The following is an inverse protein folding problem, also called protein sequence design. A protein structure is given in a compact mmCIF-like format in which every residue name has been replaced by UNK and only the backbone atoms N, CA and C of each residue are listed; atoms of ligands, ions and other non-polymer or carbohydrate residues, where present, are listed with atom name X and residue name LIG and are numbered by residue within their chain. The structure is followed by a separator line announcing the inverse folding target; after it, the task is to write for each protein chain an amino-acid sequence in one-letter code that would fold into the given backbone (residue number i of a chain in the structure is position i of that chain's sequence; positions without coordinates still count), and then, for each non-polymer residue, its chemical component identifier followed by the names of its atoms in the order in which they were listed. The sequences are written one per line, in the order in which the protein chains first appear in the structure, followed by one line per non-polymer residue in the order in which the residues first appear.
data_IF_994578097490
#
_entry.id   IF_994578097490
#
_cell.length_a   1.000
_cell.length_b   1.000
_cell.length_c   1.000
_cell.angle_alpha   90.00
_cell.angle_beta   90.00
_cell.angle_gamma   90.00
#
_symmetry.space_group_name_H-M   'P 1'
#
loop_
_entity.id
_entity.type
_entity.pdbx_description
1 polymer ?
#
# COMPACT_ATOMS: atom_id res chain seq x y z
N UNK A 1 -6.23 25.96 5.97
CA UNK A 1 -5.68 24.80 4.37
C UNK A 1 -4.18 24.70 4.79
N UNK A 2 -3.20 25.97 4.40
CA UNK A 2 -1.71 25.71 4.16
C UNK A 2 -1.03 25.08 5.59
N UNK A 3 -1.71 25.78 6.46
CA UNK A 3 -1.12 24.83 8.18
C UNK A 3 -1.63 23.48 7.73
N UNK A 4 -2.49 23.28 6.97
CA UNK A 4 -3.17 21.67 7.23
C UNK A 4 -2.04 20.66 6.83
N UNK A 5 -1.98 20.89 5.29
CA UNK A 5 -1.27 20.26 4.28
C UNK A 5 0.31 19.93 5.14
N UNK A 6 1.00 21.51 5.26
CA UNK A 6 2.50 20.75 6.12
C UNK A 6 2.38 20.35 6.91
N UNK A 7 1.37 20.18 8.20
CA UNK A 7 1.26 18.96 8.85
C UNK A 7 0.95 17.47 9.34
N UNK A 8 0.28 17.34 7.98
CA UNK A 8 -0.03 16.10 7.35
C UNK A 8 1.63 15.96 6.84
N UNK A 9 2.33 16.53 5.85
CA UNK A 9 3.61 16.04 5.50
C UNK A 9 4.65 15.39 6.22
N UNK A 10 4.58 16.27 7.31
CA UNK A 10 5.45 16.25 8.39
C UNK A 10 4.95 14.51 9.59
N UNK A 11 3.63 14.67 9.65
CA UNK A 11 2.95 13.37 10.07
C UNK A 11 3.13 12.10 9.35
N UNK A 12 3.23 12.33 8.27
CA UNK A 12 2.85 11.48 6.92
C UNK A 12 4.66 10.73 7.48
N UNK A 13 5.55 11.72 7.34
CA UNK A 13 7.44 11.41 7.25
C UNK A 13 7.84 10.52 8.51
N UNK A 14 7.03 10.99 10.20
CA UNK A 14 7.33 10.45 11.25
C UNK A 14 6.65 9.48 11.13
N UNK A 15 5.15 9.11 11.37
CA UNK A 15 4.33 7.90 11.36
C UNK A 15 5.43 7.40 10.11
N UNK A 16 5.70 7.43 8.66
CA UNK A 16 6.72 5.94 7.92
C UNK A 16 8.33 6.02 9.08
N UNK A 17 8.57 6.63 9.74
CA UNK A 17 9.72 6.73 10.23
C UNK A 17 9.59 5.82 11.63
N UNK A 18 8.70 5.96 12.38
CA UNK A 18 8.48 5.36 13.80
C UNK A 18 8.34 4.00 13.34
N UNK A 19 7.08 3.59 12.38
CA UNK A 19 6.80 1.98 12.29
C UNK A 19 7.89 1.16 11.20
N UNK A 20 8.98 2.15 10.76
CA UNK A 20 10.01 1.28 10.29
C UNK A 20 10.95 0.70 11.87
N UNK A 21 11.01 1.88 12.45
CA UNK A 21 11.43 1.15 13.62
C UNK A 21 10.98 0.28 14.26
N UNK A 22 9.57 0.55 14.74
CA UNK A 22 8.90 0.03 15.17
C UNK A 22 8.98 -1.85 14.74
N UNK A 23 8.88 -2.00 13.47
CA UNK A 23 9.18 -3.10 12.67
C UNK A 23 10.48 -3.52 13.13
N UNK A 24 11.88 -2.80 12.85
CA UNK A 24 12.94 -3.67 13.14
C UNK A 24 12.97 -4.33 14.58
N UNK A 25 12.36 -3.36 15.84
CA UNK A 25 12.33 -3.69 16.99
C UNK A 25 11.77 -4.66 17.53
N UNK A 26 10.51 -5.30 16.95
CA UNK A 26 9.43 -5.85 16.58
C UNK A 26 10.02 -7.72 16.10
N UNK A 27 10.47 -7.66 15.02
CA UNK A 27 11.27 -8.54 14.30
C UNK A 27 12.62 -9.02 15.27
N UNK A 28 13.03 -8.33 15.33
CA UNK A 28 14.26 -8.48 16.80
C UNK A 28 14.19 -8.92 17.70
N UNK A 29 12.51 -8.73 18.35
CA UNK A 29 12.36 -9.42 19.54
C UNK A 29 11.73 -10.85 19.45
N UNK A 30 10.68 -10.84 18.34
CA UNK A 30 10.22 -12.27 18.33
C UNK A 30 11.26 -13.30 17.83
N UNK A 31 12.53 -12.46 16.82
CA UNK A 31 13.48 -14.17 16.50
C UNK A 31 13.71 -14.01 17.90
N UNK A 32 14.33 -13.01 19.25
CA UNK A 32 15.03 -13.34 20.15
C UNK A 32 14.39 -14.05 21.19
N UNK A 33 13.04 -13.94 21.07
CA UNK A 33 12.23 -15.15 22.29
C UNK A 33 12.11 -16.70 21.41
N UNK A 34 11.94 -16.72 20.55
CA UNK A 34 12.12 -17.65 19.59
C UNK A 34 13.74 -18.35 19.56
N UNK A 35 14.91 -18.01 19.49
CA UNK A 35 15.99 -18.16 19.98
C UNK A 35 16.22 -18.73 21.32
N UNK A 36 15.41 -18.08 22.30
CA UNK A 36 15.93 -17.98 23.81
C UNK A 36 15.45 -19.20 23.93
N UNK A 37 14.33 -19.70 23.62
CA UNK A 37 12.84 -21.13 23.83
C UNK A 37 14.17 -21.85 23.18
N UNK A 38 14.97 -22.08 21.79
CA UNK A 38 14.64 -23.10 20.91
C UNK A 38 16.06 -23.45 20.94
N UNK A 39 17.34 -22.29 21.26
CA UNK A 39 18.61 -22.66 20.74
C UNK A 39 19.15 -22.49 22.20
N UNK A 40 20.68 -22.85 22.07
CA UNK A 40 21.30 -22.67 23.11
C UNK A 40 21.59 -21.45 23.50
N UNK A 41 21.77 -21.08 25.03
CA UNK A 41 21.86 -19.84 25.39
C UNK A 41 23.11 -18.79 24.51
N UNK A 42 24.23 -19.46 24.02
CA UNK A 42 25.39 -18.74 23.72
C UNK A 42 25.14 -18.49 22.19
N UNK A 43 24.29 -18.87 21.61
CA UNK A 43 24.02 -19.17 19.99
C UNK A 43 22.74 -17.94 20.08
N UNK A 44 21.87 -17.36 20.92
CA UNK A 44 21.26 -16.93 21.49
C UNK A 44 21.85 -14.93 21.41
N UNK A 45 23.13 -14.89 22.54
CA UNK A 45 23.67 -13.35 21.81
C UNK A 45 24.30 -13.36 20.34
N UNK A 46 24.48 -14.68 20.04
CA UNK A 46 25.35 -14.14 18.20
C UNK A 46 24.37 -13.77 17.18
N UNK A 47 22.98 -14.58 17.40
CA UNK A 47 22.26 -14.65 16.67
C UNK A 47 20.92 -13.07 16.36
N UNK A 48 21.31 -12.73 17.61
CA UNK A 48 20.63 -11.76 18.07
C UNK A 48 20.38 -10.25 17.05
N UNK A 49 22.21 -9.73 17.53
CA UNK A 49 22.70 -8.57 16.41
C UNK A 49 22.75 -9.02 15.08
N UNK A 50 23.11 -10.31 14.41
CA UNK A 50 22.86 -10.59 13.27
C UNK A 50 21.30 -10.35 12.33
N UNK A 51 20.33 -10.74 13.23
CA UNK A 51 19.13 -10.54 12.81
C UNK A 51 18.45 -9.03 13.05
N UNK A 52 18.98 -8.55 14.07
CA UNK A 52 18.77 -7.40 14.11
C UNK A 52 19.61 -5.99 12.64
N UNK A 53 21.05 -6.92 12.92
CA UNK A 53 21.25 -5.64 11.64
C UNK A 53 20.37 -6.10 10.32
N UNK A 54 20.17 -7.25 9.87
CA UNK A 54 19.62 -7.99 8.49
C UNK A 54 18.41 -7.27 8.72
N UNK A 55 17.44 -7.46 9.61
CA UNK A 55 15.70 -6.49 9.54
C UNK A 55 16.40 -4.88 9.41
N UNK A 56 16.97 -4.53 10.17
CA UNK A 56 17.27 -2.96 9.88
C UNK A 56 17.80 -2.85 8.01
N UNK A 57 18.70 -3.29 7.73
CA UNK A 57 19.17 -3.25 6.05
C UNK A 57 17.90 -4.20 5.21
N UNK A 58 17.07 -4.39 5.71
CA UNK A 58 16.28 -5.22 4.81
C UNK A 58 15.10 -4.09 4.78
N UNK A 59 14.58 -3.70 5.82
CA UNK A 59 13.41 -2.23 6.47
C UNK A 59 14.56 -1.16 5.64
N UNK A 60 15.00 -1.13 5.54
CA UNK A 60 15.83 0.57 4.84
C UNK A 60 15.83 0.06 3.13
N UNK A 61 16.29 -1.14 2.99
CA UNK A 61 16.31 -1.48 1.44
C UNK A 61 14.80 -1.74 1.02
N UNK A 62 14.04 -2.00 2.18
CA UNK A 62 12.42 -1.97 1.50
C UNK A 62 11.84 -0.73 1.44
N UNK A 63 12.24 0.09 2.19
CA UNK A 63 11.87 1.54 1.93
C UNK A 63 12.74 2.20 0.83
N UNK A 64 13.60 1.82 0.66
CA UNK A 64 14.71 2.23 -0.50
C UNK A 64 13.92 2.26 -1.81
N UNK A 65 13.95 0.85 -2.15
CA UNK A 65 13.26 0.28 -3.35
C UNK A 65 11.61 -0.12 -3.35
N UNK A 66 10.46 0.94 -2.68
CA UNK A 66 9.58 0.44 -2.34
C UNK A 66 8.23 0.87 -3.70
N UNK A 67 8.74 1.52 -4.46
CA UNK A 67 8.34 1.76 -5.76
C UNK A 67 8.36 0.79 -6.85
N UNK A 68 9.40 0.20 -7.01
CA UNK A 68 10.23 -0.70 -7.37
C UNK A 68 9.77 -2.25 -7.14
N UNK A 69 9.44 -2.73 -5.75
CA UNK A 69 8.99 -3.78 -5.32
C UNK A 69 7.35 -4.27 -5.42
N UNK A 70 6.22 -2.49 -5.27
CA UNK A 70 5.34 -2.74 -5.37
C UNK A 70 4.88 -2.92 -6.87
N UNK A 71 5.56 -2.21 -7.98
CA UNK A 71 5.36 -2.09 -9.14
C UNK A 71 5.55 -3.82 -9.69
N UNK A 72 6.68 -4.65 -8.82
CA UNK A 72 6.84 -6.01 -9.70
C UNK A 72 5.94 -7.02 -9.33
N UNK A 73 5.14 -6.45 -7.88
CA UNK A 73 4.36 -7.33 -7.27
C UNK A 73 3.21 -7.59 -7.94
N UNK A 74 2.90 -6.39 -8.80
CA UNK A 74 1.27 -6.24 -8.72
C UNK A 74 1.82 -6.53 -10.66
N UNK A 75 2.86 -6.83 -11.10
CA UNK A 75 3.24 -7.26 -12.69
C UNK A 75 3.17 -5.68 -13.70
N UNK A 76 3.56 -4.83 -12.85
CA UNK A 76 3.54 -3.38 -13.49
C UNK A 76 4.65 -3.20 -14.98
N UNK A 77 4.09 -2.68 -15.68
CA UNK A 77 4.82 -2.51 -17.12
C UNK A 77 5.30 -0.90 -17.28
N UNK A 78 6.37 -0.24 -18.04
CA UNK A 78 6.27 1.32 -18.21
C UNK A 78 5.43 1.38 -19.43
N UNK A 79 4.78 2.13 -19.43
CA UNK A 79 3.65 3.15 -19.92
C UNK A 79 4.09 3.73 -20.97
N UNK A 80 4.75 3.08 -21.86
CA UNK A 80 5.73 3.46 -23.16
C UNK A 80 4.99 3.11 -24.80
N UNK A 81 4.86 3.69 -25.83
CA UNK A 81 4.30 4.07 -27.01
C UNK A 81 2.96 4.84 -26.82
N UNK A 82 2.58 4.64 -28.31
CA UNK A 82 1.21 5.78 -29.04
C UNK A 82 0.10 5.42 -28.23
N UNK A 83 0.00 4.29 -27.55
CA UNK A 83 -1.18 3.79 -26.44
C UNK A 83 -1.51 4.78 -25.07
N UNK A 84 -0.40 5.30 -25.15
CA UNK A 84 -0.11 5.93 -23.96
C UNK A 84 -0.10 7.58 -23.89
N UNK A 85 0.02 8.01 -24.80
CA UNK A 85 0.32 9.39 -24.77
C UNK A 85 -0.35 10.45 -24.47
N UNK A 86 -1.64 10.29 -24.33
CA UNK A 86 -2.88 10.92 -23.22
C UNK A 86 -2.25 10.83 -22.15
N UNK A 87 -2.35 9.48 -21.54
CA UNK A 87 -2.01 9.06 -20.01
C UNK A 87 -0.82 10.21 -19.87
N UNK A 88 0.30 10.08 -20.23
CA UNK A 88 1.41 10.54 -20.06
C UNK A 88 2.00 12.27 -20.11
N UNK A 89 0.89 12.46 -20.87
CA UNK A 89 0.55 14.18 -21.17
C UNK A 89 -0.01 14.64 -20.01
N UNK A 90 -1.22 13.90 -19.59
CA UNK A 90 -2.39 14.21 -18.28
C UNK A 90 -1.45 13.91 -17.12
N UNK A 91 -0.17 13.07 -16.81
CA UNK A 91 0.54 13.02 -15.88
C UNK A 91 1.74 14.32 -15.71
N UNK A 92 2.00 14.66 -16.83
CA UNK A 92 3.03 15.63 -17.23
C UNK A 92 2.33 16.91 -16.85
N UNK A 93 1.17 17.28 -17.43
CA UNK A 93 0.55 18.48 -17.32
C UNK A 93 -0.23 18.92 -15.59
N UNK A 94 -0.54 17.57 -15.03
CA UNK A 94 -1.09 17.84 -13.57
C UNK A 94 0.03 17.99 -12.61
N UNK A 95 1.22 17.44 -13.23
CA UNK A 95 2.83 17.17 -12.06
C UNK A 95 3.22 18.59 -12.43
N UNK A 96 3.25 19.71 -13.80
CA UNK A 96 3.22 20.95 -13.71
C UNK A 96 2.97 21.74 -12.59
N UNK A 97 1.44 21.62 -12.82
CA UNK A 97 0.05 22.52 -11.98
C UNK A 97 0.63 22.20 -10.40
N UNK A 98 0.91 20.61 -10.00
CA UNK A 98 1.41 20.37 -8.86
C UNK A 98 2.25 20.70 -8.12
N UNK A 99 3.51 21.31 -9.13
CA UNK A 99 4.81 21.70 -8.53
C UNK A 99 5.88 20.77 -7.98
N UNK A 100 5.78 19.03 -8.72
CA UNK A 100 6.25 18.10 -8.43
C UNK A 100 7.03 17.68 -9.65
N UNK A 101 8.02 17.25 -9.59
CA UNK A 101 8.45 16.12 -11.06
C UNK A 101 7.96 15.10 -11.20
N UNK A 102 7.70 14.94 -12.45
CA UNK A 102 6.43 14.23 -12.82
C UNK A 102 6.89 12.66 -12.71
N UNK A 103 5.86 12.09 -12.14
CA UNK A 103 6.42 10.29 -12.04
C UNK A 103 6.58 9.85 -12.91
N UNK A 104 7.06 8.11 -12.46
CA UNK A 104 7.14 7.31 -13.57
C UNK A 104 5.69 6.96 -14.03
N UNK A 105 5.56 6.20 -15.09
CA UNK A 105 4.34 6.30 -15.18
C UNK A 105 4.36 4.40 -15.68
N UNK A 106 3.33 3.82 -14.98
CA UNK A 106 3.34 2.47 -15.54
C UNK A 106 1.90 2.22 -15.85
N UNK A 107 1.57 0.98 -16.25
CA UNK A 107 0.24 0.13 -16.39
C UNK A 107 0.12 -1.29 -15.70
N UNK A 108 -1.03 -1.89 -15.95
CA UNK A 108 -1.38 -3.26 -15.27
C UNK A 108 -2.33 -3.72 -16.61
N UNK A 109 -2.40 -4.78 -17.08
CA UNK A 109 -3.29 -5.63 -18.30
C UNK A 109 -4.23 -5.87 -17.14
N UNK A 110 -5.47 -5.11 -16.91
CA UNK A 110 -6.16 -5.58 -16.09
C UNK A 110 -7.60 -5.04 -16.53
N UNK A 111 -8.72 -5.80 -16.85
CA UNK A 111 -10.38 -5.06 -17.28
C UNK A 111 -10.82 -4.17 -16.40
N UNK A 112 -10.61 -4.11 -14.96
CA UNK A 112 -10.59 -3.67 -13.67
C UNK A 112 -10.58 -2.24 -13.64
N UNK A 113 -10.96 -1.33 -13.89
CA UNK A 113 -10.62 0.28 -13.79
C UNK A 113 -10.13 0.16 -12.54
N UNK A 114 -8.89 0.83 -12.31
CA UNK A 114 -8.67 1.09 -11.01
C UNK A 114 -6.95 1.84 -11.25
N UNK A 115 -6.48 2.49 -10.10
CA UNK A 115 -4.90 2.99 -10.16
C UNK A 115 -4.37 3.28 -8.94
N UNK A 116 -3.20 3.53 -8.93
CA UNK A 116 -2.62 3.68 -7.86
C UNK A 116 -1.82 4.56 -8.09
N UNK A 117 -0.43 5.26 -6.90
CA UNK A 117 0.47 6.07 -6.92
C UNK A 117 1.19 5.05 -5.81
N UNK A 118 2.99 5.02 -6.24
CA UNK A 118 3.96 4.76 -5.31
C UNK A 118 4.90 5.31 -5.39
N UNK A 119 5.85 4.96 -4.17
CA UNK A 119 7.61 5.73 -3.91
C UNK A 119 7.03 6.19 -2.61
N UNK A 120 8.62 6.96 -2.80
CA UNK A 120 9.39 7.69 -0.91
C UNK A 120 8.90 9.29 -1.39
N UNK A 121 8.24 9.56 -2.22
CA UNK A 121 7.66 10.97 -2.44
C UNK A 121 8.13 11.54 -3.93
N UNK A 122 7.56 13.16 -4.01
CA UNK A 122 7.50 13.66 -5.14
C UNK A 122 8.63 13.58 -6.14
N UNK A 123 9.85 13.55 -5.64
CA UNK A 123 11.19 13.08 -6.32
C UNK A 123 11.45 11.52 -7.00
N UNK A 124 10.84 10.62 -5.86
CA UNK A 124 11.08 9.05 -6.65
C UNK A 124 9.65 8.77 -6.67
N UNK A 125 8.84 8.79 -7.46
CA UNK A 125 7.37 7.77 -7.63
C UNK A 125 7.11 7.48 -9.02
N UNK A 126 5.98 6.54 -8.64
CA UNK A 126 5.27 6.26 -10.27
C UNK A 126 4.02 5.98 -9.36
N UNK A 127 3.27 6.43 -11.06
CA UNK A 127 2.03 6.12 -10.98
C UNK A 127 1.06 5.03 -12.11
N UNK A 128 0.98 4.00 -11.27
CA UNK A 128 0.30 2.94 -12.47
C UNK A 128 -1.30 2.92 -12.36
N UNK A 129 -1.61 2.78 -13.63
CA UNK A 129 -3.39 2.47 -14.11
C UNK A 129 -3.17 1.15 -14.57
N UNK A 130 -4.63 0.94 -14.67
CA UNK A 130 -5.01 -0.35 -15.40
C UNK A 130 -5.23 -0.27 -16.95
N UNK A 131 -5.60 -1.17 -17.68
CA UNK A 131 -5.92 -1.23 -18.87
C UNK A 131 -7.66 -0.27 -18.94
N UNK A 132 -7.83 -1.19 -18.17
CA UNK A 132 -9.44 -0.87 -17.84
C UNK A 132 -9.81 0.35 -17.73
N UNK A 133 -9.11 0.92 -16.71
CA UNK A 133 -9.11 2.62 -16.51
C UNK A 133 -9.11 3.59 -17.78
N UNK A 134 -7.98 3.05 -18.73
CA UNK A 134 -7.92 3.66 -19.98
C UNK A 134 -8.70 3.89 -20.44
N UNK A 135 -9.57 3.02 -21.05
CA UNK A 135 -10.70 2.21 -21.61
C UNK A 135 -12.05 2.57 -21.64
N UNK A 136 -12.25 2.65 -19.99
CA UNK A 136 -13.70 3.19 -19.27
C UNK A 136 -13.79 4.70 -19.04
N UNK A 137 -12.76 4.95 -18.92
CA UNK A 137 -12.84 6.77 -18.60
C UNK A 137 -12.48 7.89 -19.68
N UNK A 138 -13.53 8.64 -19.78
CA UNK A 138 -13.02 10.17 -20.59
C UNK A 138 -11.56 10.60 -20.24
N UNK A 139 -11.34 12.01 -21.24
CA UNK A 139 -10.02 12.61 -20.84
C UNK A 139 -10.17 13.38 -19.13
N UNK A 140 -11.36 13.79 -19.30
CA UNK A 140 -11.49 14.75 -18.04
C UNK A 140 -11.84 13.64 -16.75
N UNK A 141 -12.36 12.64 -17.03
CA UNK A 141 -12.62 11.84 -15.91
C UNK A 141 -11.35 11.11 -15.14
N UNK A 142 -10.04 10.41 -16.53
CA UNK A 142 -9.04 10.30 -16.28
C UNK A 142 -8.00 11.33 -15.64
N UNK A 143 -7.99 12.43 -16.08
CA UNK A 143 -7.30 13.50 -15.48
C UNK A 143 -7.95 13.78 -13.99
N UNK A 144 -9.07 13.80 -13.84
CA UNK A 144 -9.32 13.34 -12.19
C UNK A 144 -8.60 12.69 -11.29
N UNK A 145 -8.69 11.57 -12.07
CA UNK A 145 -8.01 10.42 -11.19
C UNK A 145 -6.44 10.54 -11.23
N UNK A 146 -5.87 10.85 -12.27
CA UNK A 146 -4.35 11.31 -12.25
C UNK A 146 -4.49 12.62 -10.92
N UNK A 147 -4.94 13.53 -11.20
CA UNK A 147 -4.37 14.51 -10.15
C UNK A 147 -5.20 14.30 -8.70
N UNK A 148 -5.92 13.28 -8.40
CA UNK A 148 -5.95 12.77 -7.29
C UNK A 148 -4.87 11.69 -6.86
N UNK A 149 -3.96 10.87 -7.29
CA UNK A 149 -3.09 10.46 -7.06
C UNK A 149 -1.49 10.93 -7.41
N UNK A 150 -1.77 12.51 -7.79
CA UNK A 150 -1.03 13.24 -7.41
C UNK A 150 -0.66 13.90 -6.67
N UNK A 151 -2.13 14.05 -5.75
CA UNK A 151 -2.37 14.67 -4.59
C UNK A 151 -1.66 13.70 -3.10
N UNK A 152 -1.50 12.40 -3.51
CA UNK A 152 -0.86 11.38 -2.30
C UNK A 152 0.67 11.94 -2.77
N UNK A 153 0.97 11.64 -4.25
CA UNK A 153 2.67 11.82 -3.94
C UNK A 153 2.79 12.85 -3.61
N UNK A 154 2.35 14.33 -3.40
CA UNK A 154 2.01 15.37 -3.13
C UNK A 154 2.56 15.84 -1.70
N UNK A 155 1.85 14.68 -1.07
CA UNK A 155 1.34 14.88 0.24
C UNK A 155 2.45 13.62 1.31
N UNK A 156 3.17 13.27 0.26
CA UNK A 156 3.86 12.19 0.98
C UNK A 156 3.13 10.78 1.25
N UNK A 157 1.78 11.08 1.22
CA UNK A 157 1.03 9.85 1.63
C UNK A 157 1.35 8.44 0.83
N UNK A 158 2.27 8.50 -0.31
CA UNK A 158 2.35 7.46 -0.71
C UNK A 158 3.42 6.38 -0.10
N UNK A 159 4.71 7.17 0.12
CA UNK A 159 5.50 6.72 1.01
C UNK A 159 5.25 5.85 2.27
N UNK A 160 3.84 6.64 2.87
CA UNK A 160 2.91 5.66 4.69
C UNK A 160 2.64 4.72 3.94
N UNK A 161 2.05 4.46 2.39
CA UNK A 161 1.18 3.64 1.69
C UNK A 161 2.04 2.27 1.61
N UNK A 162 3.14 2.81 0.86
CA UNK A 162 3.94 1.61 -0.21
C UNK A 162 4.91 1.13 1.24
N UNK A 163 5.40 1.72 2.52
CA UNK A 163 5.72 0.85 3.60
C UNK A 163 5.11 0.07 4.38
N UNK A 164 3.85 0.48 4.38
CA UNK A 164 2.91 -0.42 4.81
C UNK A 164 2.43 -1.49 4.34
N UNK A 165 2.28 -1.41 3.26
CA UNK A 165 2.51 -2.79 2.33
C UNK A 165 3.51 -3.81 2.23
N UNK A 166 4.36 -2.98 2.19
CA UNK A 166 5.65 -3.76 2.10
C UNK A 166 5.55 -4.58 3.67
N UNK A 167 5.80 -4.30 4.60
CA UNK A 167 5.24 -4.60 6.04
C UNK A 167 4.18 -5.46 6.23
N UNK A 168 3.31 -5.13 5.40
CA UNK A 168 1.48 -6.19 5.76
C UNK A 168 2.46 -7.73 4.48
N UNK A 169 2.90 -7.79 3.31
CA UNK A 169 3.15 -7.87 2.70
C UNK A 169 3.94 -9.56 3.12
N UNK A 170 5.26 -8.75 4.38
CA UNK A 170 6.18 -9.00 4.69
C UNK A 170 5.68 -10.53 5.86
N UNK A 171 5.09 -10.04 6.78
CA UNK A 171 4.43 -10.47 7.81
C UNK A 171 3.44 -11.65 6.87
N UNK A 172 2.60 -11.54 5.84
CA UNK A 172 1.58 -12.30 5.74
C UNK A 172 2.57 -13.55 5.04
N UNK A 173 3.79 -13.40 4.20
CA UNK A 173 4.91 -14.36 3.95
C UNK A 173 5.03 -15.08 5.33
N UNK A 174 5.76 -14.55 6.21
CA UNK A 174 6.25 -15.24 7.22
C UNK A 174 5.02 -16.20 7.66
N UNK A 175 4.12 -15.55 8.21
CA UNK A 175 2.89 -16.46 8.50
C UNK A 175 2.79 -17.85 7.98
N UNK A 176 2.52 -17.30 6.23
CA UNK A 176 2.21 -18.83 5.56
C UNK A 176 3.21 -19.38 5.32
N UNK A 177 4.83 -18.95 5.34
CA UNK A 177 5.63 -19.96 5.08
C UNK A 177 6.04 -20.83 6.63
N UNK A 178 5.42 -20.50 7.75
CA UNK A 178 5.48 -21.62 9.28
C UNK A 178 4.61 -22.37 8.71
N UNK A 179 3.60 -22.07 8.28
CA UNK A 179 2.17 -22.83 8.20
C UNK A 179 2.85 -23.95 6.96
N UNK A 180 3.52 -23.33 5.83
CA UNK A 180 4.01 -24.48 5.02
C UNK A 180 4.64 -25.44 5.92
N UNK A 181 5.56 -25.26 6.54
CA UNK A 181 7.00 -25.48 7.19
C UNK A 181 6.02 -26.74 8.26
N UNK A 182 5.10 -26.14 9.13
CA UNK A 182 4.31 -27.47 9.72
C UNK A 182 3.48 -28.23 9.14
N UNK A 183 2.93 -28.22 7.87
CA UNK A 183 2.39 -28.59 7.37
C UNK A 183 2.77 -30.08 6.46
N UNK A 184 4.08 -29.77 5.93
CA UNK A 184 4.96 -30.52 4.80
C UNK A 184 6.18 -31.03 5.50
N UNK A 185 6.73 -30.29 6.71
CA UNK A 185 8.03 -30.82 7.45
C UNK A 185 7.60 -31.84 8.38
N UNK A 186 6.70 -32.09 8.76
CA UNK A 186 6.17 -32.79 9.99
C UNK A 186 6.33 -34.17 9.59
N UNK A 187 7.70 -33.85 9.26
CA UNK A 187 7.76 -35.99 9.25
C UNK A 187 8.74 -36.60 10.56
N UNK A 188 8.00 -37.18 11.19
CA UNK A 188 8.66 -38.55 12.55
C UNK A 188 9.34 -37.31 13.31
N UNK A 189 8.45 -36.72 14.27
CA UNK A 189 9.02 -36.32 15.58
C UNK A 189 8.44 -36.66 16.66
N UNK A 190 8.50 -37.34 17.99
CA UNK A 190 7.68 -37.44 19.14
C UNK A 190 6.44 -36.83 19.38
N UNK A 191 5.35 -37.14 19.72
CA UNK A 191 3.91 -36.41 19.85
C UNK A 191 4.22 -35.53 20.98
N UNK A 192 5.45 -35.30 21.76
CA UNK A 192 4.87 -34.37 22.52
C UNK A 192 6.32 -33.23 21.91
N UNK A 193 6.85 -32.92 21.43
CA UNK A 193 7.10 -31.69 20.50
C UNK A 193 6.33 -30.84 19.71
N UNK A 194 5.49 -31.41 18.82
CA UNK A 194 4.26 -31.07 17.97
C UNK A 194 3.78 -29.92 18.50
N UNK A 195 2.91 -30.07 19.85
CA UNK A 195 2.15 -28.75 20.74
C UNK A 195 2.73 -27.66 20.84
N UNK A 196 4.25 -27.72 21.48
CA UNK A 196 4.74 -26.32 21.60
C UNK A 196 5.21 -25.58 20.69
N UNK A 197 5.42 -26.11 19.55
CA UNK A 197 5.78 -25.57 17.70
C UNK A 197 4.75 -24.90 17.58
N UNK A 198 3.25 -25.61 18.09
CA UNK A 198 1.66 -24.93 17.10
C UNK A 198 1.29 -24.19 17.96
N UNK A 199 1.63 -24.15 19.84
CA UNK A 199 1.42 -23.16 20.56
C UNK A 199 2.05 -21.57 20.34
N UNK A 200 3.68 -21.89 19.86
CA UNK A 200 4.19 -21.17 19.96
C UNK A 200 3.34 -20.12 18.52
N UNK A 201 3.61 -20.44 17.54
CA UNK A 201 3.07 -20.34 16.18
C UNK A 201 1.17 -19.79 16.50
N UNK A 202 0.58 -20.09 17.28
CA UNK A 202 -0.84 -19.42 18.05
C UNK A 202 -0.55 -17.98 18.37
N UNK A 203 0.18 -18.43 19.42
CA UNK A 203 0.71 -17.17 20.19
C UNK A 203 1.19 -15.66 19.44
N UNK A 204 1.94 -15.88 18.35
CA UNK A 204 3.22 -15.38 17.63
C UNK A 204 1.78 -14.94 16.43
N UNK A 205 0.75 -15.35 15.95
CA UNK A 205 -0.44 -15.44 15.37
C UNK A 205 -1.35 -14.06 16.03
N UNK A 206 -1.77 -14.50 17.56
CA UNK A 206 -2.06 -13.15 18.21
C UNK A 206 -1.45 -12.32 18.79
N UNK A 207 -0.51 -11.91 18.84
CA UNK A 207 0.03 -10.94 18.63
C UNK A 207 0.57 -10.06 17.29
N UNK A 208 0.51 -10.61 16.21
CA UNK A 208 0.56 -10.25 15.15
C UNK A 208 -0.45 -9.46 14.53
N UNK A 209 -1.53 -10.17 14.26
CA UNK A 209 -2.89 -9.91 14.05
C UNK A 209 -3.32 -8.38 14.37
N UNK A 210 -3.43 -7.97 15.46
CA UNK A 210 -3.61 -6.46 16.27
C UNK A 210 -2.61 -5.49 15.80
N UNK A 211 -1.42 -6.10 15.48
CA UNK A 211 -0.03 -5.29 15.13
C UNK A 211 -0.70 -4.62 13.16
N UNK A 212 -1.14 -6.00 12.84
CA UNK A 212 -1.18 -5.56 11.20
C UNK A 212 -3.00 -5.32 11.05
N UNK A 213 -3.52 -4.80 11.96
CA UNK A 213 -4.65 -4.10 11.75
C UNK A 213 -4.87 -2.73 12.27
N UNK A 214 -3.52 -2.15 13.48
CA UNK A 214 -3.31 -1.19 13.51
C UNK A 214 -2.76 -0.61 12.39
N UNK A 215 -1.70 -0.99 11.45
CA UNK A 215 -0.97 -0.78 10.37
C UNK A 215 -2.22 -0.62 9.10
N UNK A 216 -2.84 -1.43 8.77
CA UNK A 216 -3.51 -1.45 8.08
C UNK A 216 -4.51 -0.11 8.21
N UNK A 217 -5.16 0.04 9.32
CA UNK A 217 -5.68 1.66 10.26
C UNK A 217 -5.04 2.80 9.67
N UNK A 218 -3.49 2.94 9.74
CA UNK A 218 -2.57 4.32 9.77
C UNK A 218 -2.35 4.19 8.17
N UNK A 219 -2.44 3.41 7.83
CA UNK A 219 -2.81 3.29 5.75
C UNK A 219 -3.30 3.96 5.49
N UNK A 220 -4.85 3.40 6.02
CA UNK A 220 -6.07 4.12 6.01
C UNK A 220 -6.72 5.32 6.46
N UNK A 221 -6.69 6.69 5.72
CA UNK A 221 -7.37 7.71 6.49
C UNK A 221 -8.49 8.28 5.94
N UNK A 222 -9.76 8.31 6.11
CA UNK A 222 -10.38 9.35 5.34
C UNK A 222 -10.32 10.90 4.89
N UNK A 223 -9.77 10.85 6.08
CA UNK A 223 -9.47 12.57 5.96
C UNK A 223 -8.45 13.01 4.85
N UNK A 224 -7.61 11.92 4.62
CA UNK A 224 -6.41 11.99 3.49
C UNK A 224 -6.83 11.80 2.58
N UNK A 225 -7.73 10.83 2.07
CA UNK A 225 -8.96 10.78 0.73
C UNK A 225 -9.22 12.12 0.27
N UNK A 226 -10.32 12.61 1.65
CA UNK A 226 -11.12 13.78 1.35
C UNK A 226 -10.14 15.00 0.74
N UNK A 227 -8.81 14.96 1.71
CA UNK A 227 -7.70 16.19 1.33
C UNK A 227 -7.21 15.75 -0.67
N UNK A 228 -6.97 14.56 -0.70
CA UNK A 228 -6.47 14.28 -2.21
C UNK A 228 -8.00 14.41 -3.06
N UNK A 229 -8.82 14.24 -2.42
CA UNK A 229 -10.26 14.67 -3.28
C UNK A 229 -9.94 16.21 -4.08
N UNK A 230 -9.89 16.96 -2.52
CA UNK A 230 -10.06 18.29 -2.92
C UNK A 230 -8.58 18.95 -3.63
N UNK A 231 -7.58 18.41 -3.28
CA UNK A 231 -6.33 18.81 -4.06
C UNK A 231 -6.34 18.30 -5.40
N UNK A 232 -6.78 17.64 -5.74
CA UNK A 232 -7.27 16.66 -7.13
C UNK A 232 -8.11 17.54 -7.56
N UNK A 233 -9.05 18.09 -7.01
CA UNK A 233 -10.25 18.99 -7.77
C UNK A 233 -10.10 20.75 -8.03
N UNK A 234 -8.92 20.75 -7.17
CA UNK A 234 -7.82 22.05 -7.55
C UNK A 234 -7.16 22.44 -8.58
N UNK A 235 -6.41 20.93 -8.65
CA UNK A 235 -5.32 20.80 -9.48
C UNK A 235 -5.92 21.27 -11.11
N UNK A 236 -6.86 20.31 -11.36
CA UNK A 236 -7.74 19.96 -12.50
C UNK A 236 -8.98 21.13 -13.06
N UNK A 237 -9.12 22.37 -11.88
CA UNK A 237 -10.12 22.96 -11.58
C UNK A 237 -11.82 22.77 -11.99
N UNK A 238 -11.74 21.45 -12.18
CA UNK A 238 -12.79 20.42 -12.22
C UNK A 238 -13.67 19.48 -11.47
N UNK A 239 -14.21 19.40 -10.38
CA UNK A 239 -14.42 18.61 -9.67
C UNK A 239 -15.17 17.19 -10.29
N UNK A 240 -15.99 17.68 -10.79
CA UNK A 240 -16.93 16.91 -11.66
C UNK A 240 -16.39 15.91 -12.43
N UNK A 241 -15.15 16.20 -13.44
CA UNK A 241 -14.51 14.97 -13.84
C UNK A 241 -14.36 13.59 -12.85
N UNK A 242 -13.47 14.02 -11.70
CA UNK A 242 -13.10 12.92 -10.28
C UNK A 242 -14.50 12.55 -10.48
N UNK A 243 -15.86 13.00 -10.18
CA UNK A 243 -16.82 12.89 -9.54
C UNK A 243 -17.41 11.93 -10.60
N UNK A 244 -17.61 12.01 -11.55
CA UNK A 244 -17.69 11.36 -12.53
C UNK A 244 -16.76 10.00 -12.58
N UNK A 245 -15.76 9.87 -12.61
CA UNK A 245 -14.67 8.50 -12.53
C UNK A 245 -14.98 8.14 -11.71
N UNK A 246 -15.21 8.29 -10.17
CA UNK A 246 -15.32 7.52 -9.06
C UNK A 246 -17.15 6.84 -9.53
N UNK A 247 -18.16 7.73 -10.13
CA UNK A 247 -19.00 7.09 -9.97
C UNK A 247 -18.59 5.66 -10.72
N UNK A 248 -18.40 5.42 -12.01
CA UNK A 248 -17.69 4.65 -13.44
C UNK A 248 -17.06 3.44 -12.54
N UNK A 249 -15.81 3.89 -11.68
CA UNK A 249 -15.17 2.95 -11.49
C UNK A 249 -15.48 1.99 -10.29
N UNK A 250 -17.08 2.63 -9.01
CA UNK A 250 -17.57 2.01 -8.47
C UNK A 250 -18.60 1.11 -8.77
N UNK A 251 -19.15 1.34 -9.86
CA UNK A 251 -20.18 0.65 -10.65
C UNK A 251 -20.01 -0.81 -11.32
N UNK A 252 -18.60 -0.60 -11.31
CA UNK A 252 -17.55 -1.68 -12.52
C UNK A 252 -17.85 -3.16 -11.44
N UNK A 253 -18.20 -4.19 -11.47
CA UNK A 253 -18.11 -5.32 -11.07
C UNK A 253 -17.56 -6.65 -11.21
N UNK A 254 -15.88 -6.09 -11.57
CA UNK A 254 -14.79 -7.03 -11.38
C UNK A 254 -13.88 -6.58 -10.11
N UNK A 255 -12.97 -7.69 -9.78
CA UNK A 255 -11.82 -7.36 -9.15
C UNK A 255 -10.63 -7.38 -9.95
N UNK A 256 -9.68 -6.30 -9.24
CA UNK A 256 -8.21 -6.58 -10.21
C UNK A 256 -7.72 -7.46 -9.18
N UNK A 257 -7.45 -8.29 -10.49
CA UNK A 257 -6.75 -9.92 -10.66
C UNK A 257 -5.69 -10.03 -9.62
N UNK A 258 -4.30 -8.84 -9.32
CA UNK A 258 -3.39 -8.66 -8.32
C UNK A 258 -3.55 -7.61 -7.04
N UNK A 259 -4.09 -7.46 -6.98
CA UNK A 259 -4.87 -7.14 -5.49
C UNK A 259 -4.92 -8.03 -4.80
N UNK A 260 -4.16 -7.64 -3.31
CA UNK A 260 -4.01 -8.56 -2.28
C UNK A 260 -4.21 -7.90 -1.06
N UNK A 261 -4.66 -8.39 -0.25
CA UNK A 261 -5.28 -8.08 1.13
C UNK A 261 -4.21 -6.71 1.57
N UNK A 262 -2.55 -6.79 1.04
CA UNK A 262 -1.31 -6.04 1.50
C UNK A 262 -1.89 -4.70 1.13
N UNK A 263 -1.78 -5.03 -0.39
CA UNK A 263 -1.75 -3.97 -1.79
C UNK A 263 -3.45 -3.23 -1.79
N UNK A 264 -4.34 -3.25 -1.38
CA UNK A 264 -5.56 -3.55 -1.63
C UNK A 264 -5.21 -1.51 -1.01
N UNK A 265 -5.12 -1.13 0.21
CA UNK A 265 -5.45 0.46 0.26
C UNK A 265 -4.48 1.12 -0.48
N UNK A 266 -3.85 1.12 -1.57
CA UNK A 266 -3.18 1.66 -2.40
C UNK A 266 -3.84 2.05 -3.73
N UNK A 267 -4.68 1.31 -3.87
CA UNK A 267 -5.92 1.46 -5.27
C UNK A 267 -6.77 2.43 -5.00
N UNK A 268 -6.81 2.93 -6.07
CA UNK A 268 -7.86 4.32 -6.05
C UNK A 268 -9.34 4.32 -5.59
N UNK A 269 -9.74 2.76 -6.24
CA UNK A 269 -11.11 2.22 -5.77
C UNK A 269 -10.70 0.77 -5.35
N UNK A 270 -11.69 0.46 -4.30
CA UNK A 270 -12.07 -0.46 -3.65
C UNK A 270 -11.48 -2.29 -4.45
N UNK A 271 -10.40 -2.66 -4.91
CA UNK A 271 -10.12 -3.62 -5.50
C UNK A 271 -11.14 -4.67 -5.82
N UNK A 272 -11.65 -5.43 -4.58
CA UNK A 272 -12.27 -6.57 -4.39
C UNK A 272 -13.90 -6.48 -4.62
N UNK A 273 -14.65 -7.44 -5.57
CA UNK A 273 -15.86 -7.78 -5.58
C UNK A 273 -16.74 -7.94 -4.53
N UNK A 274 -16.33 -8.68 -3.54
CA UNK A 274 -17.21 -9.19 -2.02
C UNK A 274 -17.29 -8.11 -1.01
N UNK A 275 -18.76 -7.61 -1.04
CA UNK A 275 -19.01 -6.62 -0.24
C UNK A 275 -18.72 -7.39 1.30
N UNK A 276 -18.86 -8.52 1.60
CA UNK A 276 -19.06 -9.00 2.54
C UNK A 276 -17.42 -9.05 3.81
N UNK A 277 -16.73 -8.92 2.76
CA UNK A 277 -15.23 -9.01 3.38
C UNK A 277 -14.87 -7.15 3.54
N UNK A 278 -15.57 -6.36 2.66
CA UNK A 278 -15.25 -4.90 2.53
C UNK A 278 -15.38 -4.21 3.96
N UNK A 279 -16.70 -4.63 4.79
CA UNK A 279 -16.86 -3.43 5.91
C UNK A 279 -15.83 -3.79 6.85
N UNK A 280 -15.31 -4.54 7.05
CA UNK A 280 -13.72 -4.60 7.69
C UNK A 280 -12.86 -4.10 7.07
N UNK A 281 -12.20 -4.05 5.85
CA UNK A 281 -11.40 -3.77 4.99
C UNK A 281 -12.07 -2.99 4.15
N UNK A 282 -12.94 -1.78 4.54
CA UNK A 282 -12.74 -1.04 3.49
C UNK A 282 -11.84 0.36 3.82
N UNK A 283 -11.12 -0.12 2.54
CA UNK A 283 -9.60 1.43 2.46
C UNK A 283 -10.46 2.31 2.02
N UNK A 284 -11.06 2.80 1.98
CA UNK A 284 -11.67 4.10 1.24
C UNK A 284 -13.12 4.51 1.89
N UNK A 285 -13.50 5.94 2.05
CA UNK A 285 -14.60 6.10 2.79
C UNK A 285 -15.52 6.16 1.69
N UNK A 286 -16.97 6.24 2.21
CA UNK A 286 -17.94 5.73 1.17
C UNK A 286 -18.20 6.64 -0.33
N UNK A 287 -18.07 6.11 -1.21
CA UNK A 287 -17.93 6.45 -2.88
C UNK A 287 -19.16 7.39 -2.52
N UNK A 288 -20.12 7.46 -2.08
CA UNK A 288 -21.25 8.50 -2.55
C UNK A 288 -20.47 9.71 -1.71
N UNK A 289 -20.59 9.56 -0.49
CA UNK A 289 -19.86 11.00 0.61
C UNK A 289 -18.95 11.65 -0.59
N UNK A 290 -17.68 10.94 -0.92
CA UNK A 290 -16.63 11.40 -2.23
C UNK A 290 -17.26 12.44 -3.11
N UNK A 291 -18.04 11.91 -3.69
CA UNK A 291 -19.07 12.31 -5.11
C UNK A 291 -19.86 13.33 -4.10
N UNK A 292 -20.13 13.62 -3.59
CA UNK A 292 -21.04 14.39 -2.57
C UNK A 292 -20.54 15.71 -2.26
N UNK A 293 -19.39 15.22 -1.66
CA UNK A 293 -18.50 16.69 -1.57
C UNK A 293 -17.84 17.50 -2.59
N UNK A 294 -16.99 16.04 -3.91
CA UNK A 294 -16.67 16.85 -4.94
C UNK A 294 -18.18 18.09 -5.73
N UNK A 295 -19.25 17.32 -5.69
CA UNK A 295 -20.33 18.41 -6.87
C UNK A 295 -20.25 19.31 -5.62
N UNK A 296 -20.01 19.27 -4.32
CA UNK A 296 -20.57 20.88 -3.72
C UNK A 296 -19.53 21.88 -3.90
N UNK A 297 -18.20 21.27 -4.73
CA UNK A 297 -16.71 22.86 -4.64
C UNK A 297 -17.23 23.48 -5.75
#
# INVERSE_FOLDING_TARGET
MKNDLYSQIDSNKTKTFLIMIFFVIFVTFVVYVISYYFLPSESVWFITPVIFLFSSVSSFLSFWYSDKITLALVGAKKAEGPSFVLYNQLVNNISIVAGIIPPATYYIVDNAPNAFATGRGPSSSAICVTTGLLEQLNKAELEGVIAHEIAHIKNYDIRLMAVVSILIGFLATLIDSVFRFNIFGGGRSDKKSGNGILLLFFMLFLIISPILAELIKLAISRNREYLADATGAYFTRYPKGLADALAKISSYRGSVKKATTGNAHMFFANPFKNKSVTNFFSTHPPVEERINRLLNM
#
